data_IF_316549231632
#
_entry.id   IF_316549231632
#
_cell.length_a   1.000
_cell.length_b   1.000
_cell.length_c   1.000
_cell.angle_alpha   90.00
_cell.angle_beta   90.00
_cell.angle_gamma   90.00
#
_symmetry.space_group_name_H-M   'P 1'
#
loop_
_entity.id
_entity.type
_entity.pdbx_description
1 polymer ?
#
# COMPACT_ATOMS: atom_id res chain seq x y z
N UNK A 1 -14.59 -8.31 14.22
CA UNK A 1 -13.58 -7.88 13.18
C UNK A 1 -14.41 -7.94 11.64
N UNK A 2 -15.72 -7.77 11.70
CA UNK A 2 -16.84 -7.30 10.56
C UNK A 2 -16.04 -5.93 10.08
N UNK A 3 -15.95 -4.90 11.00
CA UNK A 3 -15.64 -4.13 10.51
C UNK A 3 -14.74 -2.98 9.43
N UNK A 4 -13.47 -4.11 9.10
CA UNK A 4 -12.70 -4.21 8.07
C UNK A 4 -13.46 -4.36 6.53
N UNK A 5 -14.42 -5.39 6.95
CA UNK A 5 -14.83 -5.98 6.00
C UNK A 5 -15.39 -4.83 5.12
N UNK A 6 -17.06 -3.64 6.00
CA UNK A 6 -17.38 -2.89 5.49
C UNK A 6 -16.37 -1.44 5.27
N UNK A 7 -15.13 -1.31 5.60
CA UNK A 7 -14.32 -0.29 5.04
C UNK A 7 -13.76 -0.42 3.99
N UNK A 8 -13.70 -1.03 3.64
CA UNK A 8 -12.79 -1.53 2.35
C UNK A 8 -13.79 -2.05 1.07
N UNK A 9 -14.69 -1.70 1.46
CA UNK A 9 -15.99 -1.56 0.25
C UNK A 9 -15.37 -2.80 -1.15
N UNK A 10 -15.62 -4.14 0.02
CA UNK A 10 -15.49 -5.34 -1.79
C UNK A 10 -16.69 -5.66 -1.80
N UNK A 11 -17.88 -5.44 -1.83
CA UNK A 11 -18.84 -5.27 -2.81
C UNK A 11 -18.90 -4.41 -3.62
N UNK A 12 -18.49 -4.40 -4.68
CA UNK A 12 -18.55 -3.41 -5.89
C UNK A 12 -19.28 -3.90 -6.96
N UNK A 13 -20.25 -4.92 -6.16
CA UNK A 13 -21.34 -5.09 -7.56
C UNK A 13 -23.14 -4.96 -6.67
N UNK A 14 -23.61 -3.78 -7.62
CA UNK A 14 -24.76 -3.08 -6.83
C UNK A 14 -26.21 -4.36 -6.81
N UNK A 15 -26.05 -4.83 -7.80
CA UNK A 15 -26.99 -6.05 -8.12
C UNK A 15 -26.07 -7.76 -8.94
N UNK A 16 -26.58 -9.03 -8.67
CA UNK A 16 -25.37 -9.91 -8.58
C UNK A 16 -25.33 -10.14 -10.16
N UNK A 17 -25.92 -10.11 -11.30
CA UNK A 17 -26.21 -10.04 -12.76
C UNK A 17 -25.22 -9.07 -13.44
N UNK A 18 -24.75 -7.73 -13.04
CA UNK A 18 -24.09 -7.59 -14.39
C UNK A 18 -22.83 -6.83 -13.04
N UNK A 19 -22.05 -8.09 -12.76
CA UNK A 19 -20.23 -7.66 -12.30
C UNK A 19 -19.57 -7.39 -13.77
N UNK A 20 -19.43 -6.66 -14.19
CA UNK A 20 -17.84 -5.88 -14.84
C UNK A 20 -16.43 -6.01 -14.37
N UNK A 21 -15.41 -6.47 -15.13
CA UNK A 21 -14.31 -6.62 -14.79
C UNK A 21 -13.65 -5.54 -14.11
N UNK A 22 -14.02 -4.53 -14.35
CA UNK A 22 -13.74 -2.70 -13.73
C UNK A 22 -13.82 -3.05 -12.63
N UNK A 23 -15.51 -3.59 -11.44
CA UNK A 23 -15.55 -4.24 -10.52
C UNK A 23 -14.77 -4.77 -9.75
N UNK A 24 -14.31 -5.77 -10.20
CA UNK A 24 -13.14 -6.76 -9.76
C UNK A 24 -12.16 -6.53 -9.69
N UNK A 25 -11.47 -5.22 -10.38
CA UNK A 25 -10.57 -4.55 -10.57
C UNK A 25 -10.58 -3.32 -9.51
N UNK A 26 -11.85 -2.98 -9.08
CA UNK A 26 -12.01 -1.87 -8.17
C UNK A 26 -11.75 -2.52 -6.61
N UNK A 27 -12.37 -3.79 -6.61
CA UNK A 27 -12.20 -4.75 -5.77
C UNK A 27 -10.62 -4.83 -5.55
N UNK A 28 -9.97 -5.35 -5.88
CA UNK A 28 -8.45 -5.14 -5.51
C UNK A 28 -7.72 -4.10 -5.21
N UNK A 29 -8.33 -2.85 -6.36
CA UNK A 29 -7.63 -1.56 -5.59
C UNK A 29 -7.99 -1.36 -4.33
N UNK A 30 -8.77 -1.30 -4.01
CA UNK A 30 -9.37 -1.29 -2.52
C UNK A 30 -8.51 -2.22 -1.15
N UNK A 31 -9.11 -3.21 -1.65
CA UNK A 31 -8.02 -4.31 -1.44
C UNK A 31 -6.38 -4.23 -0.33
N UNK A 32 -5.86 -3.60 -1.79
CA UNK A 32 -4.43 -3.24 -1.60
C UNK A 32 -4.12 -2.04 -1.09
N UNK A 33 -5.05 -1.16 -1.01
CA UNK A 33 -5.33 0.22 0.05
C UNK A 33 -5.22 0.19 1.21
N UNK A 34 -6.24 -0.78 1.35
CA UNK A 34 -6.31 -1.28 2.88
C UNK A 34 -5.07 -1.56 3.46
N UNK A 35 -4.50 -3.03 2.95
CA UNK A 35 -2.76 -3.52 3.15
C UNK A 35 -2.14 -2.56 3.65
N UNK A 36 -2.14 -1.63 2.60
CA UNK A 36 -0.57 -0.79 2.99
C UNK A 36 -1.05 0.34 4.12
N UNK A 37 -2.59 0.61 4.47
CA UNK A 37 -2.85 1.59 5.63
C UNK A 37 -2.36 0.99 6.99
N UNK A 38 -2.55 -0.16 7.09
CA UNK A 38 -1.71 -0.94 8.09
C UNK A 38 -0.42 -1.15 8.05
N UNK A 39 0.24 -1.12 6.64
CA UNK A 39 1.85 -1.40 6.68
C UNK A 39 2.38 0.34 7.05
N UNK A 40 2.35 1.40 6.53
CA UNK A 40 2.32 2.04 6.98
C UNK A 40 2.24 2.92 7.84
N UNK A 41 1.21 2.60 9.01
CA UNK A 41 1.04 2.70 10.50
C UNK A 41 2.96 1.78 11.13
N UNK A 42 2.84 0.68 10.08
CA UNK A 42 4.09 -0.37 11.15
C UNK A 42 4.90 0.39 10.73
N UNK A 43 5.22 1.21 9.76
CA UNK A 43 6.45 1.60 9.15
C UNK A 43 6.62 2.91 9.88
N UNK A 44 5.71 3.50 10.21
CA UNK A 44 6.02 4.93 10.94
C UNK A 44 6.35 4.89 12.59
N UNK A 45 5.59 3.50 12.89
CA UNK A 45 5.95 3.08 14.35
C UNK A 45 7.92 2.67 14.23
N UNK A 46 8.47 2.26 13.03
CA UNK A 46 9.79 1.22 13.31
C UNK A 46 10.46 2.30 12.64
N UNK A 47 10.19 3.74 11.70
CA UNK A 47 11.08 5.01 11.71
C UNK A 47 11.34 5.73 13.12
N UNK A 48 10.32 5.67 13.79
CA UNK A 48 10.17 6.44 14.94
C UNK A 48 10.95 5.83 16.03
N UNK A 49 10.94 4.61 16.54
CA UNK A 49 11.98 3.80 17.15
C UNK A 49 13.32 3.90 16.59
N UNK A 50 13.81 3.46 15.28
CA UNK A 50 15.12 3.90 14.71
C UNK A 50 15.41 5.28 14.47
N UNK A 51 14.72 6.27 14.45
CA UNK A 51 15.08 7.59 14.68
C UNK A 51 15.29 8.04 16.51
N UNK A 52 14.67 7.20 17.40
CA UNK A 52 15.02 7.15 18.62
C UNK A 52 16.80 6.67 18.76
N UNK A 53 16.75 5.69 18.36
CA UNK A 53 18.47 4.91 18.48
C UNK A 53 19.22 5.69 17.50
N UNK A 54 18.77 6.24 16.47
CA UNK A 54 19.96 7.31 15.98
C UNK A 54 20.84 8.15 16.81
N UNK A 55 19.62 9.06 17.47
CA UNK A 55 19.59 10.51 18.06
C UNK A 55 20.39 9.97 19.81
N UNK A 56 19.91 8.76 20.19
CA UNK A 56 20.67 8.23 21.37
C UNK A 56 22.05 8.10 21.65
N UNK A 57 22.64 7.56 20.13
CA UNK A 57 24.18 7.16 19.34
C UNK A 57 25.01 8.02 20.03
N UNK A 58 24.90 9.44 20.57
CA UNK A 58 25.39 10.80 20.29
C UNK A 58 27.10 10.60 21.00
N UNK A 59 27.78 9.88 20.47
CA UNK A 59 29.15 10.34 20.30
C UNK A 59 30.43 8.88 19.90
N UNK A 60 29.36 7.85 19.67
CA UNK A 60 30.48 6.74 19.47
C UNK A 60 30.06 6.78 17.72
N UNK A 61 31.55 6.62 16.89
CA UNK A 61 31.80 6.13 15.22
C UNK A 61 31.28 5.06 15.05
N UNK A 62 31.36 4.23 15.82
CA UNK A 62 30.53 2.29 15.54
C UNK A 62 29.16 2.56 15.87
N UNK A 63 28.23 3.23 16.83
CA UNK A 63 26.99 3.24 16.75
C UNK A 63 26.40 4.16 15.56
N UNK A 64 26.97 5.54 15.56
CA UNK A 64 26.58 5.66 13.90
C UNK A 64 26.24 5.32 12.85
N UNK A 65 27.71 4.36 12.24
CA UNK A 65 27.68 3.08 11.18
C UNK A 65 26.29 2.23 11.24
N UNK A 66 26.38 1.70 12.43
CA UNK A 66 25.22 0.65 12.71
C UNK A 66 23.88 1.09 12.40
N UNK A 67 23.73 2.34 13.42
CA UNK A 67 22.55 2.92 13.06
C UNK A 67 21.97 3.67 11.68
N UNK A 68 23.24 3.88 11.02
CA UNK A 68 22.54 4.10 9.85
C UNK A 68 22.31 2.59 9.00
N UNK A 69 23.37 1.46 8.83
CA UNK A 69 23.13 0.54 8.46
C UNK A 69 21.28 0.30 8.89
N UNK A 70 20.95 0.30 9.73
CA UNK A 70 19.85 -0.50 10.16
C UNK A 70 18.55 0.52 9.47
N UNK A 71 18.90 1.61 9.63
CA UNK A 71 18.25 3.05 8.79
C UNK A 71 17.85 2.75 7.41
N UNK A 72 19.05 2.27 6.82
CA UNK A 72 19.11 2.51 5.13
C UNK A 72 18.16 1.30 4.84
N UNK A 73 18.50 -0.25 5.85
CA UNK A 73 18.11 -1.39 5.57
C UNK A 73 15.95 -1.01 5.38
N UNK A 74 16.07 -0.24 6.39
CA UNK A 74 14.45 -0.43 7.04
C UNK A 74 13.83 0.74 5.57
N UNK A 75 14.69 1.59 5.26
CA UNK A 75 14.06 2.32 4.15
C UNK A 75 14.09 2.08 3.16
N UNK A 76 15.06 1.09 2.53
CA UNK A 76 15.02 -0.03 1.49
C UNK A 76 13.40 -0.61 0.79
N UNK A 77 13.59 -1.41 1.96
CA UNK A 77 11.99 -2.09 2.29
C UNK A 77 10.47 -1.34 2.14
N UNK A 78 10.71 -0.23 3.07
CA UNK A 78 9.81 0.50 2.94
C UNK A 78 9.76 1.21 1.33
N UNK A 79 10.41 1.39 0.44
CA UNK A 79 10.18 1.75 -0.88
C UNK A 79 9.88 0.71 -1.91
N UNK A 80 10.32 -0.60 -1.10
CA UNK A 80 9.93 -1.56 -2.02
C UNK A 80 8.41 -1.58 -1.80
N UNK A 81 8.03 -1.82 -0.71
CA UNK A 81 6.20 -1.96 -0.26
C UNK A 81 5.69 -0.63 -1.12
N UNK A 82 6.31 0.50 -1.31
CA UNK A 82 5.64 1.36 -1.92
C UNK A 82 5.74 1.52 -3.49
N UNK A 83 6.85 1.15 -4.18
CA UNK A 83 6.84 0.58 -5.34
C UNK A 83 5.73 -0.27 -5.70
N UNK A 84 5.98 -1.78 -5.04
CA UNK A 84 4.78 -2.74 -5.61
C UNK A 84 3.58 -1.87 -5.89
N UNK A 85 3.17 -1.24 -4.54
CA UNK A 85 1.72 -0.60 -4.63
C UNK A 85 1.88 0.69 -5.54
N UNK A 86 2.75 1.12 -6.12
CA UNK A 86 2.32 2.44 -6.55
C UNK A 86 2.53 1.58 -8.33
N UNK A 87 2.99 0.21 -8.48
CA UNK A 87 2.98 -0.62 -9.64
C UNK A 87 1.28 -0.85 -10.12
N UNK A 88 0.94 -1.22 -8.88
CA UNK A 88 -0.71 -2.05 -9.17
C UNK A 88 -1.73 -1.42 -9.08
N UNK A 89 -1.44 0.20 -8.30
CA UNK A 89 -2.17 1.50 -8.44
C UNK A 89 -2.12 1.90 -9.95
N UNK A 90 -1.00 2.03 -10.47
CA UNK A 90 -0.74 2.36 -11.89
C UNK A 90 -1.46 1.63 -12.93
N UNK A 91 -1.39 0.13 -13.22
CA UNK A 91 -1.67 -0.53 -14.02
C UNK A 91 -3.38 -0.81 -13.98
N UNK A 92 -3.46 -0.48 -12.26
CA UNK A 92 -4.89 -0.73 -12.40
C UNK A 92 -5.73 0.87 -13.06
N UNK A 93 -5.15 1.95 -12.12
CA UNK A 93 -5.81 3.27 -12.86
C UNK A 93 -5.45 3.00 -14.51
N UNK A 94 -4.92 2.91 -15.25
CA UNK A 94 -4.38 3.03 -16.40
C UNK A 94 -6.01 1.59 -17.17
N UNK A 95 -6.03 1.02 -16.49
CA UNK A 95 -6.73 -0.10 -17.12
C UNK A 95 -8.62 0.27 -16.83
N UNK A 96 -8.46 0.78 -16.10
CA UNK A 96 -10.13 1.70 -15.50
C UNK A 96 -10.47 2.91 -16.05
N UNK A 97 -9.35 3.53 -17.35
CA UNK A 97 -9.74 4.68 -17.73
C UNK A 97 -10.53 4.51 -18.86
N UNK A 98 -11.66 4.76 -19.32
CA UNK A 98 -12.67 4.92 -20.05
C UNK A 98 -12.72 5.03 -21.40
N UNK A 99 -11.31 5.29 -21.94
CA UNK A 99 -10.85 4.75 -22.99
C UNK A 99 -10.90 4.02 -23.75
N UNK A 100 -10.46 2.67 -23.04
CA UNK A 100 -9.57 1.46 -23.51
C UNK A 100 -10.32 0.07 -22.26
N UNK A 101 -11.76 0.73 -22.08
CA UNK A 101 -12.85 -0.59 -21.87
C UNK A 101 -13.00 -1.25 -22.97
N UNK A 102 -12.17 -2.12 -23.29
CA UNK A 102 -12.35 -3.19 -24.45
C UNK A 102 -13.55 -3.83 -24.34
N UNK A 103 -14.25 -4.42 -22.84
CA UNK A 103 -14.89 -6.05 -22.62
C UNK A 103 -15.89 -4.85 -21.56
N UNK A 104 -16.65 -3.84 -21.52
CA UNK A 104 -17.13 -3.46 -20.38
C UNK A 104 -18.13 -2.59 -20.34
N UNK A 105 -18.93 -2.51 -21.43
CA UNK A 105 -20.05 -1.67 -21.55
C UNK A 105 -21.41 -2.70 -22.50
N UNK A 106 -22.65 -2.48 -21.77
CA UNK A 106 -23.20 -1.83 -21.89
C UNK A 106 -23.88 -0.94 -20.18
N UNK A 107 -24.27 0.13 -20.31
CA UNK A 107 -24.99 0.77 -19.16
C UNK A 107 -25.73 0.13 -18.31
#
# INVERSE_FOLDING_TARGET
MDLLAQSFNLIVCPNGIDCNFGHLVLLARNLINAMILISTFLAAAAFAYAGVVLLASGGSENAKNDAKKIFTKVLIGYLWILGAWLLVYTITSVLLVDGFSLLGSPR
#
